data_IF_219218158742
#
_entry.id   IF_219218158742
#
_cell.length_a   1.000
_cell.length_b   1.000
_cell.length_c   1.000
_cell.angle_alpha   90.00
_cell.angle_beta   90.00
_cell.angle_gamma   90.00
#
_symmetry.space_group_name_H-M   'P 1'
#
loop_
_entity.id
_entity.type
_entity.pdbx_description
1 polymer ?
#
# COMPACT_ATOMS: atom_id res chain seq x y z
N UNK A 1 -11.92 11.86 0.18
CA UNK A 1 -12.67 11.94 -0.98
C UNK A 1 -11.54 11.24 -2.11
N UNK A 2 -11.67 10.60 -3.27
CA UNK A 2 -11.24 10.14 -4.28
C UNK A 2 -9.97 11.48 -4.55
N UNK A 3 -8.91 10.69 -4.72
CA UNK A 3 -7.65 11.78 -5.39
C UNK A 3 -8.14 12.34 -7.18
N UNK A 4 -8.52 11.09 -7.49
CA UNK A 4 -9.38 11.28 -8.96
C UNK A 4 -9.97 12.27 -9.23
N UNK A 5 -11.06 12.94 -7.80
CA UNK A 5 -12.00 14.37 -8.11
C UNK A 5 -11.40 15.82 -7.70
N UNK A 6 -9.97 15.56 -7.39
CA UNK A 6 -9.24 16.78 -6.57
C UNK A 6 -9.95 17.15 -5.43
N UNK A 7 -9.22 15.50 -4.80
CA UNK A 7 -9.10 15.87 -2.88
C UNK A 7 -7.36 16.23 -3.37
N UNK A 8 -7.24 17.08 -1.90
CA UNK A 8 -5.95 17.08 -1.67
C UNK A 8 -5.09 15.79 -0.79
N UNK A 9 -4.09 15.50 -1.92
CA UNK A 9 -3.49 14.31 -0.65
C UNK A 9 -2.40 15.08 -0.05
N UNK A 10 -2.06 14.21 1.28
CA UNK A 10 -0.58 14.62 1.96
C UNK A 10 -0.05 13.29 2.12
N UNK A 11 1.15 13.21 1.87
CA UNK A 11 2.32 11.62 2.03
C UNK A 11 2.21 11.90 3.76
N UNK A 12 1.80 11.07 4.70
CA UNK A 12 1.87 10.64 6.06
C UNK A 12 2.51 9.62 6.58
N UNK A 13 3.03 9.49 7.56
CA UNK A 13 3.95 8.05 8.44
C UNK A 13 2.86 7.01 8.51
N UNK A 14 3.25 5.83 8.43
CA UNK A 14 2.42 4.94 8.57
C UNK A 14 1.99 4.64 10.30
N UNK A 15 0.80 4.90 10.82
CA UNK A 15 0.50 4.09 11.63
C UNK A 15 0.85 3.14 12.63
N UNK A 16 0.78 3.24 13.56
CA UNK A 16 0.87 1.60 14.16
C UNK A 16 -0.91 0.82 13.95
N UNK A 17 -1.72 1.38 13.96
CA UNK A 17 -3.04 0.88 13.40
C UNK A 17 -3.35 0.27 11.86
N UNK A 18 -2.39 1.35 10.91
CA UNK A 18 -1.91 1.00 9.57
C UNK A 18 -1.42 -0.74 9.27
N UNK A 19 -0.42 -0.68 10.48
CA UNK A 19 1.00 -1.78 10.35
C UNK A 19 -0.16 -3.20 10.92
N UNK A 20 -1.30 -2.93 12.35
CA UNK A 20 -1.68 -3.79 12.52
C UNK A 20 -2.77 -4.02 11.53
N UNK A 21 -3.64 -3.64 10.70
CA UNK A 21 -4.29 -4.12 9.39
C UNK A 21 -3.51 -4.99 8.45
N UNK A 22 -2.25 -4.35 7.87
CA UNK A 22 -1.70 -4.98 7.14
C UNK A 22 -0.84 -6.60 7.33
N UNK A 23 -0.47 -6.83 8.77
CA UNK A 23 -0.56 -7.64 9.44
C UNK A 23 -1.37 -8.54 8.99
N UNK A 24 -2.64 -8.50 9.38
CA UNK A 24 -3.61 -9.22 9.60
C UNK A 24 -3.84 -9.22 8.04
N UNK A 25 -3.75 -8.56 6.80
CA UNK A 25 -4.05 -8.98 5.37
C UNK A 25 -3.05 -9.65 4.67
N UNK A 26 -1.77 -9.96 5.38
CA UNK A 26 -0.29 -10.02 4.39
C UNK A 26 -0.48 -11.94 4.59
N UNK A 27 -1.09 -12.58 5.34
CA UNK A 27 -1.35 -14.47 5.45
C UNK A 27 -2.36 -14.27 4.14
N UNK A 28 -3.27 -13.77 3.76
CA UNK A 28 -4.12 -14.08 2.57
C UNK A 28 -3.60 -13.04 1.16
N UNK A 29 -2.78 -12.64 1.39
CA UNK A 29 -2.07 -12.34 0.09
C UNK A 29 -1.12 -13.15 -0.18
N UNK A 30 -0.57 -13.60 0.80
CA UNK A 30 0.61 -14.61 0.40
C UNK A 30 -0.15 -15.83 0.36
N UNK A 31 -1.29 -16.79 0.72
CA UNK A 31 -2.12 -17.79 0.16
C UNK A 31 -2.38 -17.78 -0.91
N UNK A 32 -3.01 -16.51 -1.76
CA UNK A 32 -3.32 -16.15 -2.42
C UNK A 32 -2.63 -16.21 -3.98
N UNK A 33 -1.27 -15.76 -3.33
CA UNK A 33 -0.11 -15.30 -4.64
C UNK A 33 -0.86 -13.88 -5.33
N UNK A 34 -1.09 -13.10 -4.28
CA UNK A 34 -1.02 -11.73 -4.38
C UNK A 34 0.36 -11.12 -3.97
N UNK A 35 1.17 -10.53 -4.97
CA UNK A 35 2.37 -9.91 -4.31
C UNK A 35 2.45 -8.09 -4.41
N UNK A 36 1.12 -7.85 -4.99
CA UNK A 36 0.57 -6.50 -4.76
C UNK A 36 -0.62 -5.89 -4.52
N UNK A 37 -1.22 -5.30 -3.38
CA UNK A 37 -2.28 -4.59 -3.06
C UNK A 37 -2.43 -3.12 -2.47
N UNK A 38 -3.15 -2.37 -2.60
CA UNK A 38 -3.71 -1.03 -1.86
C UNK A 38 -4.71 -1.31 -0.72
N UNK A 39 -4.32 -1.17 0.36
CA UNK A 39 -5.40 -0.93 0.83
C UNK A 39 -5.55 0.57 1.43
N UNK A 40 -7.10 0.50 1.49
CA UNK A 40 -7.72 2.00 1.90
C UNK A 40 -8.15 1.97 3.33
N UNK A 41 -7.54 2.49 3.90
CA UNK A 41 -8.27 3.13 5.37
C UNK A 41 -8.95 4.59 5.45
N UNK A 42 -9.83 4.42 6.71
CA UNK A 42 -10.66 6.24 6.72
C UNK A 42 -10.90 5.73 8.01
N UNK A 43 -9.80 6.85 9.04
CA UNK A 43 -9.79 7.16 9.99
C UNK A 43 -9.30 5.10 10.60
N UNK A 44 -9.96 4.82 11.89
CA UNK A 44 -9.38 3.64 12.50
C UNK A 44 -10.33 2.23 11.88
N UNK A 45 -10.18 2.41 10.04
CA UNK A 45 -11.29 1.32 9.74
C UNK A 45 -10.76 1.19 8.36
N UNK A 46 -10.43 -0.53 7.97
CA UNK A 46 -10.34 -0.57 6.61
C UNK A 46 -11.38 -0.55 5.73
N UNK A 47 -11.68 -0.20 4.91
CA UNK A 47 -12.71 0.23 3.25
C UNK A 47 -12.89 -0.96 2.56
N UNK A 48 -11.57 -0.80 1.87
CA UNK A 48 -11.29 -1.67 0.65
C UNK A 48 -10.01 -1.88 0.65
N UNK A 49 -9.71 -3.00 0.16
CA UNK A 49 -8.76 -3.83 -0.81
C UNK A 49 -8.33 -3.85 -2.08
N UNK A 50 -7.75 -3.00 -2.59
CA UNK A 50 -7.41 -3.10 -4.25
C UNK A 50 -6.60 -3.46 -4.77
N UNK A 51 -6.41 -5.39 -5.29
CA UNK A 51 -5.97 -6.05 -6.06
C UNK A 51 -5.42 -5.87 -7.55
N UNK A 52 -6.26 -5.34 -8.31
CA UNK A 52 -5.95 -5.36 -10.24
C UNK A 52 -4.96 -4.24 -10.30
N UNK A 53 -4.98 -2.79 -9.63
CA UNK A 53 -4.14 -1.84 -10.08
C UNK A 53 -3.88 -0.88 -8.86
N UNK A 54 -3.40 -1.28 -8.04
CA UNK A 54 -3.61 0.00 -6.85
C UNK A 54 -2.27 1.19 -7.55
N UNK A 55 -2.78 2.43 -7.22
CA UNK A 55 -2.16 3.62 -7.44
C UNK A 55 -1.21 3.92 -6.57
N UNK A 56 -1.11 5.68 -6.71
CA UNK A 56 -0.26 6.36 -5.51
C UNK A 56 1.40 6.06 -5.09
N UNK A 57 2.16 4.88 -5.81
CA UNK A 57 3.25 4.68 -5.63
C UNK A 57 4.13 6.16 -5.69
N UNK A 58 3.73 6.71 -7.16
CA UNK A 58 4.50 8.00 -7.64
C UNK A 58 4.44 9.03 -6.51
N UNK A 59 3.29 9.54 -6.23
CA UNK A 59 2.58 10.13 -5.07
C UNK A 59 3.23 10.28 -3.56
N UNK A 60 3.65 8.90 -3.59
CA UNK A 60 4.85 8.92 -2.36
C UNK A 60 5.91 8.90 -2.73
N UNK A 61 6.64 8.56 -3.57
CA UNK A 61 7.53 8.87 -3.80
C UNK A 61 8.56 10.66 -3.95
N UNK A 62 7.24 11.26 -4.48
CA UNK A 62 7.33 12.35 -4.99
C UNK A 62 7.03 13.27 -3.45
N UNK A 63 6.53 12.81 -2.65
CA UNK A 63 6.27 13.44 -1.62
C UNK A 63 6.98 12.69 -0.08
N UNK A 64 7.56 11.99 -0.01
CA UNK A 64 8.99 11.35 0.52
C UNK A 64 10.32 10.80 0.30
N UNK A 65 10.71 10.60 1.09
CA UNK A 65 12.13 10.29 0.40
C UNK A 65 12.74 8.35 0.24
N UNK A 66 11.10 8.09 0.01
CA UNK A 66 10.83 6.59 -0.11
C UNK A 66 10.80 6.43 -1.51
N UNK A 67 11.20 5.28 -1.93
CA UNK A 67 10.92 4.90 -3.39
C UNK A 67 10.20 3.20 -2.97
N UNK A 68 8.73 3.35 -3.18
CA UNK A 68 8.23 2.53 -2.60
C UNK A 68 7.73 1.02 -3.68
N UNK A 69 8.34 1.60 -4.97
CA UNK A 69 8.01 0.99 -6.64
C UNK A 69 10.12 0.44 -6.32
N UNK A 70 10.84 0.89 -6.01
CA UNK A 70 11.96 0.43 -5.80
C UNK A 70 12.14 -0.83 -4.95
N UNK A 71 11.23 -0.85 -3.80
CA UNK A 71 10.95 -1.39 -2.62
C UNK A 71 10.84 -2.97 -2.97
N UNK A 72 9.61 -2.55 -3.65
CA UNK A 72 8.62 -3.98 -4.07
C UNK A 72 9.31 -4.79 -5.20
N UNK A 73 10.06 -4.20 -5.88
CA UNK A 73 10.97 -4.82 -7.15
C UNK A 73 12.22 -5.39 -6.08
N UNK A 74 12.61 -4.61 -5.20
CA UNK A 74 14.01 -5.81 -4.77
C UNK A 74 13.57 -6.49 -4.06
N UNK A 75 12.14 -6.69 -2.67
CA UNK A 75 11.94 -7.59 -2.08
C UNK A 75 11.60 -8.58 -3.09
N UNK A 76 10.62 -8.30 -4.08
CA UNK A 76 9.96 -9.26 -5.51
C UNK A 76 11.44 -10.39 -5.56
N UNK A 77 12.60 -9.80 -6.17
CA UNK A 77 13.48 -10.81 -6.56
C UNK A 77 14.16 -11.91 -5.28
N UNK A 78 14.38 -11.33 -3.92
CA UNK A 78 14.61 -11.93 -2.40
C UNK A 78 13.50 -13.50 -2.82
N UNK A 79 12.84 -13.24 -2.83
CA UNK A 79 11.44 -14.26 -2.53
C UNK A 79 11.36 -15.28 -3.99
N UNK A 80 12.71 -15.24 -5.01
CA UNK A 80 12.85 -16.34 -6.34
C UNK A 80 13.74 -17.57 -5.49
N UNK A 81 13.06 -18.01 -3.77
CA UNK A 81 14.05 -19.42 -3.82
C UNK A 81 12.88 -20.49 -4.45
#
# INVERSE_FOLDING_TARGET
GNLAVGATSKVEDVSDFDKDIAEKIIPYLKENRIYFAGADLLGDKLSEINLTSPTCLQEIHRGSDVNPGAIFWDNLKENKN
#
